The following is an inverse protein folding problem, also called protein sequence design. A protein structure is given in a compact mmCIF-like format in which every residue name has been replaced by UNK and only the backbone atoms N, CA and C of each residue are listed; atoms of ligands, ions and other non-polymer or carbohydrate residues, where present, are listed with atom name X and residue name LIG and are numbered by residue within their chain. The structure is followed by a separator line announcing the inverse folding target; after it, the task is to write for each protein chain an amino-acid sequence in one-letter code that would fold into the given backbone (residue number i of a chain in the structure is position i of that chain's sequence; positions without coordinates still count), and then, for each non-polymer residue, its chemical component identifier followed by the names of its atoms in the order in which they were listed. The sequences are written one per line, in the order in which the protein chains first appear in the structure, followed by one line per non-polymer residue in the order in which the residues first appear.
data_IF_149468772050
#
_entry.id   IF_149468772050
#
_cell.length_a   1.000
_cell.length_b   1.000
_cell.length_c   1.000
_cell.angle_alpha   90.00
_cell.angle_beta   90.00
_cell.angle_gamma   90.00
#
_symmetry.space_group_name_H-M   'P 1'
#
loop_
_entity.id
_entity.type
_entity.pdbx_description
1 polymer ?
#
# COMPACT_ATOMS: atom_id res chain seq x y z
N UNK A 1 -10.28 -12.95 13.86
CA UNK A 1 -9.21 -13.84 14.32
C UNK A 1 -8.26 -11.86 14.29
N UNK A 2 -7.56 -12.18 15.09
CA UNK A 2 -6.46 -10.99 15.21
C UNK A 2 -5.27 -11.67 15.06
N UNK A 3 -4.32 -10.89 14.20
CA UNK A 3 -3.04 -11.66 13.84
C UNK A 3 -2.03 -10.67 14.03
N UNK A 4 -1.01 -10.76 14.83
CA UNK A 4 0.15 -10.00 14.80
C UNK A 4 1.54 -10.71 14.92
N UNK A 5 2.36 -10.74 14.13
CA UNK A 5 3.39 -10.85 14.05
C UNK A 5 4.58 -9.44 14.09
N UNK A 6 5.67 -10.03 14.97
CA UNK A 6 7.01 -9.14 14.70
C UNK A 6 8.43 -9.95 14.83
N UNK A 7 9.12 -9.14 13.95
CA UNK A 7 10.49 -9.56 13.62
C UNK A 7 10.61 -9.35 15.41
N UNK A 8 11.93 -9.88 16.15
CA UNK A 8 11.71 -9.92 17.41
C UNK A 8 13.35 -10.00 17.72
N UNK A 9 13.58 -10.76 16.61
CA UNK A 9 15.80 -10.67 16.35
C UNK A 9 15.83 -11.06 15.05
N UNK A 10 17.02 -10.68 14.68
CA UNK A 10 17.82 -11.16 13.27
C UNK A 10 19.05 -11.81 13.80
N UNK A 11 19.45 -11.90 14.69
CA UNK A 11 21.27 -12.34 15.03
C UNK A 11 21.90 -11.88 14.11
N UNK A 12 22.20 -10.60 13.84
CA UNK A 12 22.76 -10.24 13.15
C UNK A 12 24.39 -9.37 13.91
N UNK A 13 24.47 -8.10 12.96
CA UNK A 13 25.22 -7.34 13.69
C UNK A 13 24.72 -6.29 14.76
N UNK A 14 25.57 -6.06 15.62
CA UNK A 14 25.30 -5.16 16.38
C UNK A 14 26.13 -4.00 16.28
N UNK A 15 24.78 -2.43 16.48
CA UNK A 15 24.83 -1.10 16.29
C UNK A 15 24.87 -0.83 17.77
N UNK A 16 25.69 0.68 17.82
CA UNK A 16 25.69 1.29 18.46
C UNK A 16 24.19 2.39 19.48
N UNK A 17 24.08 1.89 19.94
CA UNK A 17 23.11 3.05 20.87
C UNK A 17 23.60 4.41 21.40
N UNK A 18 23.07 5.68 20.33
CA UNK A 18 23.94 6.96 20.88
C UNK A 18 22.96 7.43 21.74
N UNK A 19 23.00 8.08 22.98
CA UNK A 19 22.08 9.68 23.80
C UNK A 19 22.27 10.77 22.20
N UNK A 20 21.85 12.15 23.08
CA UNK A 20 21.57 12.89 22.37
C UNK A 20 22.99 14.06 22.16
N UNK A 21 23.59 13.09 23.08
CA UNK A 21 25.02 14.12 23.28
C UNK A 21 26.30 13.34 21.97
N UNK A 22 25.65 12.11 21.47
CA UNK A 22 26.75 11.43 20.85
C UNK A 22 27.52 10.26 21.64
N UNK A 23 27.42 10.09 22.96
CA UNK A 23 27.83 8.90 23.51
C UNK A 23 27.22 7.50 23.60
N UNK A 24 27.95 6.81 23.39
CA UNK A 24 27.46 5.01 23.07
C UNK A 24 26.86 5.25 24.60
N UNK A 25 25.15 4.32 24.82
CA UNK A 25 24.30 3.89 25.85
C UNK A 25 24.39 2.92 25.98
N UNK A 26 24.71 2.01 24.80
CA UNK A 26 24.36 0.20 24.65
C UNK A 26 24.32 0.26 23.37
N UNK A 27 23.95 -0.97 22.56
CA UNK A 27 23.89 -1.55 21.81
C UNK A 27 22.81 -2.63 21.60
N UNK A 28 22.35 -2.82 20.16
CA UNK A 28 20.87 -2.94 19.41
C UNK A 28 21.42 -3.72 18.09
N UNK A 29 20.96 -4.82 18.12
CA UNK A 29 20.86 -5.44 16.97
C UNK A 29 20.43 -4.48 15.70
N UNK A 30 21.35 -4.70 14.53
CA UNK A 30 21.06 -3.65 13.20
C UNK A 30 20.05 -4.31 12.63
N UNK A 31 19.10 -3.16 11.58
CA UNK A 31 18.06 -3.75 10.82
C UNK A 31 18.40 -4.05 9.67
N UNK A 32 18.07 -5.45 9.38
CA UNK A 32 18.30 -5.80 7.85
C UNK A 32 17.61 -4.56 6.86
N UNK A 33 18.34 -3.83 6.46
CA UNK A 33 17.99 -2.90 5.05
C UNK A 33 17.69 -3.61 3.89
N UNK A 34 18.33 -4.37 3.59
CA UNK A 34 18.61 -4.62 2.04
C UNK A 34 17.41 -5.93 2.26
N UNK A 35 16.90 -6.57 2.72
CA UNK A 35 15.54 -7.09 3.18
C UNK A 35 14.55 -7.05 3.67
N UNK A 36 14.59 -5.90 4.21
CA UNK A 36 13.54 -4.95 4.41
C UNK A 36 13.15 -5.44 6.19
N UNK A 37 13.71 -6.22 7.08
CA UNK A 37 13.62 -6.83 8.05
C UNK A 37 13.94 -5.76 9.00
N UNK A 38 12.91 -5.21 9.45
CA UNK A 38 13.38 -4.27 10.92
C UNK A 38 12.79 -4.88 11.87
N UNK A 39 13.64 -4.69 13.37
CA UNK A 39 13.17 -5.22 14.44
C UNK A 39 11.88 -4.72 15.16
N UNK A 40 10.86 -5.44 15.48
CA UNK A 40 10.14 -4.78 16.22
C UNK A 40 8.60 -4.57 15.16
N UNK A 41 9.03 -5.02 13.92
CA UNK A 41 7.72 -5.00 12.99
C UNK A 41 7.81 -6.14 12.56
N UNK A 42 6.60 -6.04 11.17
CA UNK A 42 6.16 -7.02 11.06
C UNK A 42 7.30 -7.35 9.69
N UNK A 43 6.78 -8.84 9.56
CA UNK A 43 7.73 -9.17 7.98
C UNK A 43 6.90 -8.63 6.31
N UNK A 44 5.85 -8.27 7.00
CA UNK A 44 4.83 -8.06 6.03
C UNK A 44 4.98 -6.14 6.10
N UNK A 45 5.68 -5.65 6.60
CA UNK A 45 5.54 -4.41 6.30
C UNK A 45 6.00 -3.86 5.06
N UNK A 46 5.59 -2.56 4.77
CA UNK A 46 5.71 -2.26 3.65
C UNK A 46 6.50 -0.87 3.65
N UNK A 47 7.80 -0.92 3.64
CA UNK A 47 8.62 0.37 3.86
C UNK A 47 9.22 0.51 2.37
N UNK A 48 9.40 1.86 1.68
CA UNK A 48 10.24 2.60 0.62
C UNK A 48 9.77 3.83 0.36
N UNK A 49 9.81 4.79 -0.53
CA UNK A 49 8.91 5.54 -1.17
C UNK A 49 7.36 5.78 -1.19
N UNK A 50 6.77 6.91 -0.55
CA UNK A 50 5.45 6.67 -0.44
C UNK A 50 5.13 7.47 -1.73
N UNK A 51 3.88 7.54 -2.02
CA UNK A 51 3.36 8.02 -3.29
C UNK A 51 2.19 9.08 -2.12
N UNK A 52 2.31 10.40 -2.26
CA UNK A 52 1.79 11.61 -1.64
C UNK A 52 0.42 11.80 -2.47
N UNK A 53 0.83 11.95 -3.96
CA UNK A 53 -0.25 12.26 -5.44
C UNK A 53 0.24 12.31 -6.21
N UNK A 54 -0.23 12.61 -7.51
CA UNK A 54 0.47 13.44 -8.41
C UNK A 54 0.90 14.90 -8.63
N UNK A 55 1.81 15.19 -9.45
CA UNK A 55 1.63 16.97 -9.72
C UNK A 55 1.40 17.10 -10.60
N UNK A 56 0.72 18.44 -10.04
CA UNK A 56 -0.24 19.19 -11.03
C UNK A 56 -0.30 19.98 -11.60
N UNK A 57 -0.63 20.88 -12.70
CA UNK A 57 0.00 21.41 -13.86
C UNK A 57 0.42 22.74 -13.13
N UNK A 58 0.01 23.40 -11.96
CA UNK A 58 0.29 24.64 -11.35
C UNK A 58 1.64 24.29 -10.42
N UNK A 59 1.92 23.15 -10.44
CA UNK A 59 3.05 22.43 -9.39
C UNK A 59 4.46 22.23 -10.04
N UNK A 60 3.99 22.44 -12.08
CA UNK A 60 4.94 22.30 -12.96
C UNK A 60 6.63 22.35 -12.58
N UNK A 61 6.63 23.68 -11.71
CA UNK A 61 8.15 24.24 -11.58
C UNK A 61 8.93 23.84 -10.52
N UNK A 62 8.10 22.70 -9.21
CA UNK A 62 8.43 22.22 -8.45
C UNK A 62 8.76 20.79 -8.50
N UNK A 63 8.22 20.15 -9.54
CA UNK A 63 7.97 18.78 -10.32
C UNK A 63 8.98 18.47 -10.64
N UNK A 64 9.56 19.55 -11.58
CA UNK A 64 11.26 19.74 -12.74
C UNK A 64 12.12 19.73 -11.64
N UNK A 65 12.48 19.97 -10.20
CA UNK A 65 13.55 19.79 -9.54
C UNK A 65 13.51 18.06 -8.76
N UNK A 66 12.70 17.64 -8.97
CA UNK A 66 12.71 16.10 -8.56
C UNK A 66 12.72 15.12 -10.35
N UNK A 67 13.24 15.97 -11.24
CA UNK A 67 13.79 15.18 -12.67
C UNK A 67 12.06 15.02 -13.23
N UNK A 68 10.84 15.26 -12.86
CA UNK A 68 9.42 14.82 -13.37
C UNK A 68 8.67 15.97 -14.06
N UNK A 69 7.58 15.58 -14.24
CA UNK A 69 6.42 16.67 -14.66
C UNK A 69 5.19 16.37 -14.32
N UNK A 70 4.07 17.53 -14.58
CA UNK A 70 2.92 17.14 -14.22
C UNK A 70 2.07 16.04 -14.77
N UNK A 71 1.36 15.64 -13.91
CA UNK A 71 0.65 13.91 -14.28
C UNK A 71 1.70 12.80 -13.78
N UNK A 72 3.10 13.43 -13.54
CA UNK A 72 3.67 11.90 -12.52
C UNK A 72 3.51 12.35 -11.03
N UNK A 73 3.76 11.01 -10.49
CA UNK A 73 3.57 10.63 -9.17
C UNK A 73 4.14 11.36 -8.15
N UNK A 74 3.56 11.94 -7.50
CA UNK A 74 4.35 13.01 -6.36
C UNK A 74 4.64 11.92 -5.27
N UNK A 75 6.35 11.97 -5.22
CA UNK A 75 6.69 10.97 -3.84
C UNK A 75 6.92 12.36 -3.07
N UNK A 76 7.30 11.52 -1.43
CA UNK A 76 7.08 12.32 -0.25
C UNK A 76 8.31 12.41 -0.01
N UNK A 77 9.06 13.73 0.54
CA UNK A 77 10.25 14.24 0.24
C UNK A 77 10.55 14.50 2.02
N UNK A 78 11.06 13.46 2.82
CA UNK A 78 10.98 13.34 4.19
C UNK A 78 11.78 14.35 4.71
N UNK A 79 13.16 14.47 4.11
CA UNK A 79 14.62 15.73 4.78
C UNK A 79 14.04 16.93 3.72
N UNK A 80 13.13 17.22 2.97
CA UNK A 80 12.62 18.49 2.16
C UNK A 80 14.09 19.32 1.54
N UNK A 81 14.94 18.18 1.12
CA UNK A 81 16.08 18.32 0.47
C UNK A 81 15.98 18.66 -1.47
N UNK A 82 14.87 18.30 -1.55
CA UNK A 82 14.51 18.44 -2.82
C UNK A 82 14.82 17.27 -3.92
N UNK A 83 14.97 16.37 -3.31
CA UNK A 83 15.52 14.81 -4.41
C UNK A 83 14.61 13.46 -3.28
N UNK A 84 14.29 12.65 -4.20
CA UNK A 84 13.85 11.40 -3.62
C UNK A 84 15.22 10.73 -3.22
N UNK A 85 15.38 10.07 -2.24
CA UNK A 85 16.54 9.76 -1.70
C UNK A 85 16.25 7.95 -0.75
N UNK A 86 17.39 7.37 -0.36
CA UNK A 86 16.69 6.39 0.60
C UNK A 86 16.48 6.82 1.39
N UNK A 87 16.84 7.83 2.05
CA UNK A 87 16.31 8.60 3.61
C UNK A 87 14.62 9.12 3.50
N UNK A 88 14.16 9.36 2.46
CA UNK A 88 12.87 9.59 2.40
C UNK A 88 11.72 8.46 2.22
N UNK A 89 12.19 6.92 2.21
CA UNK A 89 11.70 5.95 2.40
C UNK A 89 10.79 5.82 4.21
N UNK A 90 9.44 5.34 4.42
CA UNK A 90 8.56 5.69 5.31
C UNK A 90 8.18 4.19 5.71
N UNK A 91 7.86 3.84 6.41
CA UNK A 91 6.80 2.73 6.52
C UNK A 91 5.06 2.81 5.91
N UNK A 92 4.52 2.57 5.31
CA UNK A 92 3.13 2.52 4.94
C UNK A 92 2.19 1.86 5.16
N UNK A 93 2.57 1.26 6.16
CA UNK A 93 2.05 -0.07 6.96
C UNK A 93 2.04 -1.58 6.09
N UNK A 94 0.97 -2.24 6.19
CA UNK A 94 1.22 -3.84 5.96
C UNK A 94 0.35 -4.34 4.49
N UNK A 95 0.95 -5.59 4.27
CA UNK A 95 0.34 -6.41 3.04
C UNK A 95 -0.61 -7.54 3.39
N UNK A 96 -0.24 -7.72 4.68
CA UNK A 96 -1.26 -8.50 5.74
C UNK A 96 -2.36 -8.21 6.36
N UNK A 97 -3.52 -8.73 6.39
CA UNK A 97 -4.66 -7.64 6.84
C UNK A 97 -4.24 -8.05 8.59
N UNK A 98 -4.39 -6.91 9.31
CA UNK A 98 -4.21 -6.84 11.52
C UNK A 98 -5.61 -7.32 11.90
N UNK A 99 -6.54 -7.67 11.26
CA UNK A 99 -8.05 -8.26 11.62
C UNK A 99 -8.75 -8.80 10.56
N UNK A 100 -9.53 -9.70 10.91
CA UNK A 100 -10.32 -10.79 10.01
C UNK A 100 -11.19 -11.08 10.56
N UNK A 101 -12.30 -10.89 9.88
CA UNK A 101 -13.59 -11.51 10.95
C UNK A 101 -14.96 -12.03 9.39
N UNK A 102 -15.29 -13.01 10.27
CA UNK A 102 -16.19 -13.56 9.76
C UNK A 102 -17.98 -13.77 10.67
N UNK A 103 -18.46 -13.12 9.80
CA UNK A 103 -20.15 -13.29 10.60
C UNK A 103 -21.06 -14.17 9.77
N UNK A 104 -21.42 -15.24 10.66
CA UNK A 104 -22.53 -16.09 9.90
C UNK A 104 -23.65 -16.15 10.58
N UNK A 105 -24.97 -15.86 10.07
CA UNK A 105 -26.56 -16.11 10.59
C UNK A 105 -27.32 -17.06 10.16
N UNK A 106 -27.88 -18.00 10.72
CA UNK A 106 -28.77 -19.12 10.26
C UNK A 106 -29.84 -18.48 11.19
N UNK A 107 -30.89 -18.31 10.52
CA UNK A 107 -32.46 -17.83 10.88
C UNK A 107 -33.26 -19.10 10.34
N UNK A 108 -34.32 -19.22 11.45
CA UNK A 108 -35.56 -20.13 11.23
C UNK A 108 -36.87 -18.54 11.10
N UNK A 109 -36.95 -18.93 9.88
CA UNK A 109 -38.38 -17.89 9.71
C UNK A 109 -39.63 -18.45 9.17
N UNK A 110 -40.24 -18.40 10.81
CA UNK A 110 -41.75 -19.29 10.73
C UNK A 110 -41.66 -20.87 11.05
N UNK A 111 -42.57 -21.42 10.28
CA UNK A 111 -42.04 -22.97 10.76
C UNK A 111 -41.07 -23.90 9.48
N UNK A 112 -41.34 -22.99 8.55
CA UNK A 112 -41.15 -23.76 7.03
C UNK A 112 -40.00 -22.72 6.17
N UNK A 113 -39.36 -21.57 6.26
CA UNK A 113 -38.26 -20.86 5.76
C UNK A 113 -37.05 -21.01 6.65
N UNK A 114 -36.10 -21.72 5.85
CA UNK A 114 -34.92 -20.96 6.74
C UNK A 114 -33.97 -19.93 5.75
N UNK A 115 -33.39 -19.08 6.19
CA UNK A 115 -32.51 -18.03 5.90
C UNK A 115 -31.17 -18.06 6.23
N UNK A 116 -29.91 -18.28 5.58
CA UNK A 116 -29.08 -18.07 5.98
C UNK A 116 -27.96 -17.43 5.33
N UNK A 117 -26.76 -16.40 6.43
CA UNK A 117 -25.78 -15.91 4.61
C UNK A 117 -24.41 -15.56 5.77
N UNK A 118 -23.54 -15.37 5.12
CA UNK A 118 -22.30 -15.44 5.78
C UNK A 118 -21.49 -13.93 5.61
N UNK A 119 -21.07 -13.19 5.73
CA UNK A 119 -20.72 -12.04 5.41
C UNK A 119 -18.51 -12.55 6.13
N UNK A 120 -17.83 -11.83 5.10
CA UNK A 120 -16.87 -12.02 5.93
C UNK A 120 -15.82 -10.90 5.31
N UNK A 121 -14.28 -10.71 6.26
CA UNK A 121 -13.86 -9.06 5.63
C UNK A 121 -12.76 -9.48 6.39
N UNK A 122 -11.46 -8.76 5.28
CA UNK A 122 -10.35 -8.27 5.61
C UNK A 122 -10.23 -6.76 5.85
N UNK A 123 -9.32 -6.71 6.66
CA UNK A 123 -9.01 -5.24 7.26
C UNK A 123 -7.71 -4.84 7.31
N UNK A 124 -7.16 -3.55 7.59
CA UNK A 124 -5.86 -2.93 7.61
C UNK A 124 -4.63 -3.61 6.84
N UNK A 125 -4.94 -3.87 5.81
CA UNK A 125 -3.79 -4.08 4.57
C UNK A 125 -4.26 -3.31 3.51
N UNK A 126 -2.75 -3.06 2.90
CA UNK A 126 -2.73 -2.50 1.50
C UNK A 126 -1.94 -3.45 0.69
N UNK A 127 -2.43 -3.37 -0.99
CA UNK A 127 -1.99 -3.96 -1.72
C UNK A 127 -1.09 -3.00 -3.14
N UNK A 128 -0.55 -3.51 -3.81
CA UNK A 128 0.09 -2.82 -5.13
C UNK A 128 -0.50 -2.71 -6.16
N UNK A 129 -0.71 -1.25 -6.64
CA UNK A 129 -1.97 -0.84 -7.58
C UNK A 129 -0.77 -0.06 -8.59
N UNK A 130 0.29 -1.21 -9.03
CA UNK A 130 1.49 -0.26 -10.09
C UNK A 130 0.95 -0.27 -11.27
N UNK A 131 -0.57 -0.75 -11.57
CA UNK A 131 -1.40 -0.40 -12.79
C UNK A 131 -1.53 1.24 -13.18
N UNK A 132 -1.52 1.77 -11.73
CA UNK A 132 -1.89 3.34 -11.83
C UNK A 132 -0.85 3.83 -12.17
N UNK A 133 0.55 3.62 -12.29
CA UNK A 133 1.90 4.50 -12.99
C UNK A 133 2.39 4.98 -14.53
N UNK A 134 0.78 3.93 -15.37
CA UNK A 134 1.17 4.17 -16.51
C UNK A 134 2.63 4.05 -16.90
N UNK A 135 3.24 3.80 -16.91
CA UNK A 135 4.68 3.28 -16.75
C UNK A 135 4.78 2.72 -18.27
N UNK A 136 5.14 3.52 -19.14
CA UNK A 136 5.36 3.01 -20.68
C UNK A 136 5.23 1.79 -21.15
N UNK A 137 5.73 0.04 -20.61
CA UNK A 137 5.75 -0.76 -21.48
C UNK A 137 4.57 -1.69 -21.28
N UNK A 138 3.90 -1.75 -20.57
CA UNK A 138 3.11 -2.53 -19.65
C UNK A 138 1.79 -2.44 -19.92
N UNK A 139 1.18 -0.95 -20.59
CA UNK A 139 -0.15 -0.80 -21.18
C UNK A 139 0.21 -0.71 -22.87
N UNK A 140 0.81 -0.33 -23.56
CA UNK A 140 1.17 -0.39 -25.01
C UNK A 140 1.51 -1.84 -25.52
N UNK A 141 2.51 -2.20 -24.96
CA UNK A 141 3.01 -3.11 -25.75
C UNK A 141 2.16 -4.87 -25.73
N UNK A 142 1.57 -5.15 -24.54
CA UNK A 142 1.34 -6.14 -24.45
C UNK A 142 0.04 -6.62 -24.88
N UNK A 143 -0.58 -6.17 -25.79
CA UNK A 143 -1.41 -5.87 -26.72
C UNK A 143 -3.07 -6.62 -25.91
N UNK A 144 -2.78 -6.20 -24.36
CA UNK A 144 -3.97 -6.92 -23.30
C UNK A 144 -5.14 -5.75 -23.73
N UNK A 145 -6.23 -6.77 -23.85
CA UNK A 145 -7.65 -5.47 -23.44
C UNK A 145 -7.30 -4.66 -22.50
N UNK A 146 -7.26 -3.24 -22.09
CA UNK A 146 -7.21 -2.08 -21.55
C UNK A 146 -8.61 -1.84 -21.31
N UNK A 147 -8.98 -1.60 -20.03
CA UNK A 147 -10.37 -0.52 -19.70
C UNK A 147 -9.81 0.51 -20.20
N UNK A 148 -10.55 1.60 -20.15
CA UNK A 148 -10.95 2.82 -19.82
C UNK A 148 -10.58 3.66 -18.57
N UNK A 149 -9.14 3.74 -18.51
CA UNK A 149 -8.64 4.15 -17.05
C UNK A 149 -8.82 5.98 -17.14
N UNK A 150 -8.83 5.93 -15.71
CA UNK A 150 -8.87 7.65 -15.35
C UNK A 150 -7.62 8.22 -15.08
N UNK A 151 -6.99 7.93 -16.53
CA UNK A 151 -5.24 8.63 -16.41
C UNK A 151 -5.72 10.34 -16.08
N UNK A 152 -4.37 10.79 -15.13
CA UNK A 152 -4.41 12.56 -15.27
C UNK A 152 -4.10 12.66 -16.84
N UNK A 153 -5.16 14.01 -17.23
CA UNK A 153 -3.94 15.18 -18.26
C UNK A 153 -5.30 16.88 -17.26
N UNK A 154 -4.60 17.72 -17.88
CA UNK A 154 -4.37 18.70 -17.63
C UNK A 154 -6.66 19.01 -17.04
N UNK A 155 -7.32 18.69 -18.35
CA UNK A 155 -8.52 18.67 -17.78
C UNK A 155 -9.39 17.74 -17.20
N UNK A 156 -8.19 16.42 -17.16
CA UNK A 156 -8.90 15.56 -15.92
C UNK A 156 -7.79 15.23 -14.93
N UNK A 157 -7.67 16.23 -13.81
CA UNK A 157 -6.89 15.98 -13.00
C UNK A 157 -7.06 15.26 -11.41
N UNK A 158 -6.18 14.64 -11.60
CA UNK A 158 -6.15 13.41 -10.20
C UNK A 158 -5.68 12.87 -9.67
N UNK A 159 -5.09 12.66 -8.05
CA UNK A 159 -3.98 12.46 -7.41
C UNK A 159 -4.48 10.67 -7.53
N UNK A 160 -4.58 10.02 -8.48
CA UNK A 160 -4.84 8.75 -7.89
C UNK A 160 -3.80 7.69 -9.50
N UNK A 161 -4.14 8.52 -10.11
CA UNK A 161 -3.88 8.16 -11.98
C UNK A 161 -2.17 8.83 -12.26
N UNK A 162 -1.31 8.32 -12.30
CA UNK A 162 -0.54 9.16 -13.09
C UNK A 162 -1.26 9.19 -14.74
N UNK A 163 -0.19 10.36 -15.32
CA UNK A 163 -0.76 10.24 -16.65
C UNK A 163 -0.02 9.02 -17.66
N UNK A 164 -0.35 8.97 -18.64
CA UNK A 164 -0.07 8.51 -19.92
C UNK A 164 1.71 8.11 -19.97
N UNK A 165 2.35 7.32 -20.12
CA UNK A 165 3.55 7.18 -19.89
C UNK A 165 4.39 8.34 -19.09
N UNK A 166 4.11 8.03 -17.74
CA UNK A 166 4.75 8.77 -16.54
C UNK A 166 5.96 8.58 -16.02
N UNK A 167 6.67 9.46 -15.89
CA UNK A 167 8.50 9.20 -15.50
C UNK A 167 8.27 8.77 -14.20
N UNK A 168 9.14 7.96 -13.32
CA UNK A 168 9.15 7.71 -12.37
C UNK A 168 10.80 8.64 -11.56
N UNK A 169 11.38 9.96 -12.59
CA UNK A 169 12.45 10.15 -12.12
C UNK A 169 13.40 9.91 -11.87
N UNK A 170 13.29 7.51 -12.15
CA UNK A 170 14.41 7.37 -12.13
C UNK A 170 14.54 6.35 -10.63
N UNK A 171 13.14 6.99 -10.19
CA UNK A 171 12.87 6.22 -8.54
C UNK A 171 12.21 4.73 -8.68
N UNK A 172 12.65 3.83 -7.76
CA UNK A 172 11.98 2.65 -7.55
C UNK A 172 10.90 2.84 -6.58
N UNK A 173 9.52 2.43 -6.98
CA UNK A 173 8.67 2.90 -5.52
C UNK A 173 7.44 1.74 -5.76
N UNK A 174 6.18 2.00 -5.31
CA UNK A 174 5.22 0.99 -6.00
C UNK A 174 3.92 2.22 -5.59
N UNK A 175 3.07 1.67 -6.13
CA UNK A 175 1.69 2.43 -5.84
C UNK A 175 1.01 1.45 -4.76
N UNK A 176 0.74 2.13 -3.66
CA UNK A 176 -0.11 1.16 -2.56
C UNK A 176 -1.80 1.80 -2.26
N UNK A 177 -2.77 0.53 -1.98
CA UNK A 177 -3.72 1.21 -1.83
C UNK A 177 -4.38 0.32 -0.85
N UNK A 178 -5.47 0.84 -0.07
CA UNK A 178 -6.34 -0.21 1.10
C UNK A 178 -7.14 -0.93 0.16
N UNK A 179 -6.75 -2.25 0.50
CA UNK A 179 -7.87 -3.26 0.16
C UNK A 179 -8.41 -3.92 1.19
N UNK A 180 -9.13 -3.04 2.19
CA UNK A 180 -10.04 -3.13 3.65
C UNK A 180 -11.73 -3.71 2.63
N UNK A 181 -11.93 -4.82 2.59
CA UNK A 181 -13.30 -4.76 2.59
C UNK A 181 -14.46 -5.76 3.67
N UNK A 182 -15.62 -5.74 2.72
CA UNK A 182 -16.62 -6.70 3.59
C UNK A 182 -17.43 -7.21 2.14
N UNK A 183 -17.22 -8.54 2.29
CA UNK A 183 -18.10 -9.34 1.11
C UNK A 183 -18.93 -9.96 2.11
N UNK A 184 -20.25 -10.06 1.31
CA UNK A 184 -21.47 -11.35 1.36
C UNK A 184 -20.93 -12.77 0.66
N UNK A 185 -20.24 -13.40 1.14
CA UNK A 185 -19.83 -14.76 0.72
C UNK A 185 -20.51 -15.80 0.40
N UNK A 186 -21.67 -16.18 1.01
CA UNK A 186 -22.73 -16.80 1.04
C UNK A 186 -24.26 -16.26 1.18
N UNK A 187 -25.43 -16.51 0.60
CA UNK A 187 -27.11 -16.48 0.95
C UNK A 187 -27.64 -17.78 0.68
N UNK A 188 -28.44 -18.16 1.46
CA UNK A 188 -29.28 -19.01 1.12
C UNK A 188 -30.52 -18.91 1.78
N UNK A 189 -31.85 -19.29 1.17
CA UNK A 189 -32.82 -19.66 1.58
C UNK A 189 -33.74 -20.86 1.05
N UNK A 190 -34.42 -21.37 2.09
CA UNK A 190 -34.86 -22.70 2.27
C UNK A 190 -36.32 -23.00 2.19
N UNK A 191 -36.93 -23.32 1.74
CA UNK A 191 -38.52 -23.42 2.46
C UNK A 191 -38.57 -25.00 2.30
N UNK A 192 -38.97 -25.35 3.50
CA UNK A 192 -39.16 -26.84 3.73
C UNK A 192 -41.08 -27.43 3.54
N UNK A 193 -40.94 -28.02 2.39
CA UNK A 193 -42.43 -28.44 2.19
C UNK A 193 -43.33 -29.35 2.95
N UNK A 194 -43.97 -29.28 3.69
CA UNK A 194 -45.10 -29.67 4.70
C UNK A 194 -45.39 -31.05 4.28
#
# INVERSE_FOLDING_TARGET
TLNRNKIVHLYGDMVDVLDENGNVVGQKEADDIKNKWFIGKSLDEIWGLEVIGVWQQDEAEEAKKYGVAPGDFKLRDVDGNGQYTDEDKVFQGTTSPKFTWTLRNDFKIYKNIDVSFMLYSLWGHKGTYDVAKHSGTTVYNDRQNAYKLPYWTPENPTNEWARIDSSTGGNSFSVYRKKSFIRLDNISVGYNVP
#
